data_IF_961034780119
#
_entry.id   IF_961034780119
#
_cell.length_a   1.000
_cell.length_b   1.000
_cell.length_c   1.000
_cell.angle_alpha   90.00
_cell.angle_beta   90.00
_cell.angle_gamma   90.00
#
_symmetry.space_group_name_H-M   'P 1'
#
loop_
_entity.id
_entity.type
_entity.pdbx_description
1 polymer ?
#
# COMPACT_ATOMS: atom_id res chain seq x y z
N UNK A 1 -22.47 -37.51 15.60
CA UNK A 1 -20.87 -37.73 15.63
C UNK A 1 -20.12 -36.68 14.37
N UNK A 2 -20.02 -35.33 14.51
CA UNK A 2 -19.70 -34.52 13.49
C UNK A 2 -17.97 -34.81 13.60
N UNK A 3 -17.63 -34.61 12.41
CA UNK A 3 -15.94 -34.79 12.04
C UNK A 3 -15.24 -33.68 11.68
N UNK A 4 -14.81 -32.70 12.32
CA UNK A 4 -14.33 -31.77 11.79
C UNK A 4 -12.24 -31.96 11.29
N UNK A 5 -11.93 -31.36 10.43
CA UNK A 5 -10.62 -31.29 10.29
C UNK A 5 -9.90 -30.11 9.70
N UNK A 6 -9.07 -29.11 9.86
CA UNK A 6 -8.48 -28.23 9.06
C UNK A 6 -7.33 -28.51 8.29
N UNK A 7 -7.92 -28.41 7.41
CA UNK A 7 -7.11 -28.00 6.30
C UNK A 7 -6.15 -26.97 6.12
N UNK A 8 -4.85 -27.03 5.85
CA UNK A 8 -4.28 -26.09 5.70
C UNK A 8 -2.92 -26.05 4.71
N UNK A 9 -3.23 -26.61 3.71
CA UNK A 9 -2.73 -26.38 2.74
C UNK A 9 -3.32 -26.38 1.29
N UNK A 10 -3.34 -25.70 0.29
CA UNK A 10 -3.97 -25.63 -1.00
C UNK A 10 -3.89 -26.52 -1.17
N UNK A 11 -4.63 -26.86 -2.13
CA UNK A 11 -4.49 -28.53 -3.38
C UNK A 11 -5.60 -29.28 -3.51
N UNK A 12 -5.49 -30.56 -4.31
CA UNK A 12 -5.99 -31.63 -4.27
C UNK A 12 -6.19 -32.45 -3.06
N UNK A 13 -7.07 -32.26 -2.41
CA UNK A 13 -7.08 -33.01 -1.18
C UNK A 13 -8.37 -34.80 -1.45
N UNK A 14 -8.30 -35.72 -0.46
CA UNK A 14 -8.79 -37.23 -0.65
C UNK A 14 -9.29 -37.21 0.60
N UNK A 15 -10.38 -37.42 1.06
CA UNK A 15 -11.35 -38.09 1.62
C UNK A 15 -11.66 -39.22 2.14
N UNK A 16 -10.72 -40.18 2.70
CA UNK A 16 -11.39 -41.51 2.31
C UNK A 16 -12.37 -42.12 4.06
N UNK A 17 -13.76 -42.67 3.69
CA UNK A 17 -14.40 -42.85 4.25
C UNK A 17 -14.71 -44.20 4.13
N UNK A 18 -13.98 -45.01 5.37
CA UNK A 18 -14.54 -46.55 5.27
C UNK A 18 -15.48 -46.96 6.47
N UNK A 19 -16.11 -47.86 6.02
CA UNK A 19 -17.05 -48.35 7.21
C UNK A 19 -16.50 -50.06 7.19
N UNK A 20 -16.47 -50.57 8.24
CA UNK A 20 -16.75 -51.77 8.85
C UNK A 20 -18.05 -52.49 9.70
N UNK A 21 -18.40 -53.55 8.45
CA UNK A 21 -19.24 -53.79 9.48
C UNK A 21 -19.38 -55.48 9.42
N UNK A 22 -20.46 -56.20 10.15
CA UNK A 22 -20.34 -58.20 10.30
C UNK A 22 -21.39 -58.04 9.24
N UNK A 23 -20.99 -59.00 8.28
CA UNK A 23 -22.39 -59.24 7.57
C UNK A 23 -23.39 -60.42 7.97
N UNK A 24 -24.40 -59.98 8.51
CA UNK A 24 -25.66 -59.97 9.06
C UNK A 24 -26.38 -62.15 9.14
N UNK A 25 -26.15 -62.04 7.74
CA UNK A 25 -26.29 -63.63 7.74
C UNK A 25 -24.94 -64.40 7.76
N UNK A 26 -23.78 -63.72 7.28
CA UNK A 26 -22.67 -64.99 7.04
C UNK A 26 -21.60 -64.41 8.53
N UNK A 27 -22.02 -63.49 9.26
CA UNK A 27 -21.29 -63.52 10.54
C UNK A 27 -19.25 -63.22 10.00
N UNK A 28 -19.39 -62.65 9.06
CA UNK A 28 -18.09 -62.26 8.40
C UNK A 28 -17.48 -60.80 8.31
N UNK A 29 -16.62 -60.20 8.54
CA UNK A 29 -16.28 -58.99 8.71
C UNK A 29 -15.84 -58.30 7.34
N UNK A 30 -16.77 -57.73 6.99
CA UNK A 30 -17.25 -57.11 5.57
C UNK A 30 -16.58 -55.01 5.73
N UNK A 31 -16.05 -54.88 4.78
CA UNK A 31 -15.51 -53.30 5.04
C UNK A 31 -16.15 -53.13 3.35
N UNK A 32 -16.47 -51.75 3.80
CA UNK A 32 -16.49 -51.04 2.46
C UNK A 32 -16.00 -48.95 2.40
N UNK A 33 -15.27 -48.76 1.05
CA UNK A 33 -14.40 -47.57 1.36
C UNK A 33 -15.26 -46.63 0.49
N UNK A 34 -15.20 -45.52 0.56
CA UNK A 34 -15.10 -44.52 -0.54
C UNK A 34 -14.39 -43.27 -0.67
N UNK A 35 -13.97 -42.86 -1.74
CA UNK A 35 -12.99 -41.74 -1.53
C UNK A 35 -14.13 -40.60 -2.01
N UNK A 36 -13.67 -39.43 -1.59
CA UNK A 36 -14.02 -38.21 -1.60
C UNK A 36 -12.91 -37.00 -2.49
N UNK A 37 -13.10 -36.57 -3.93
CA UNK A 37 -11.74 -35.85 -4.09
C UNK A 37 -12.36 -34.67 -4.25
N UNK A 38 -11.69 -33.54 -3.59
CA UNK A 38 -11.88 -32.06 -3.80
C UNK A 38 -10.62 -31.37 -3.96
N UNK A 39 -11.08 -30.05 -4.30
CA UNK A 39 -9.95 -29.01 -4.46
C UNK A 39 -9.75 -28.38 -3.20
N UNK A 40 -9.23 -27.78 -2.67
CA UNK A 40 -9.13 -26.74 -1.48
C UNK A 40 -7.99 -25.48 -2.29
N UNK A 41 -8.80 -24.24 -2.52
CA UNK A 41 -8.39 -22.86 -3.24
C UNK A 41 -8.34 -21.90 -2.09
N UNK A 42 -7.19 -20.97 -2.00
CA UNK A 42 -8.37 -19.64 -1.49
C UNK A 42 -8.73 -18.61 -1.62
N UNK A 43 -9.91 -18.58 -0.55
CA UNK A 43 -11.61 -17.97 -0.99
C UNK A 43 -11.38 -16.79 -1.35
N UNK A 44 -10.61 -16.17 -0.68
CA UNK A 44 -10.06 -14.04 -0.44
C UNK A 44 -8.85 -13.99 -0.48
N UNK A 45 -8.71 -13.22 -1.30
CA UNK A 45 -7.52 -12.64 -1.41
C UNK A 45 -7.81 -10.77 -1.30
N UNK A 46 -6.86 -10.43 -0.43
CA UNK A 46 -6.39 -10.01 0.73
C UNK A 46 -5.41 -8.69 0.01
N UNK A 47 -5.99 -7.06 0.34
CA UNK A 47 -4.85 -6.49 -0.62
C UNK A 47 -4.79 -5.19 0.23
N UNK A 48 -3.63 -4.51 0.98
CA UNK A 48 -3.22 -3.55 2.04
C UNK A 48 -3.23 -2.16 1.06
N UNK A 49 -3.54 -0.99 1.42
CA UNK A 49 -2.80 0.17 1.11
C UNK A 49 -2.10 0.74 2.62
N UNK A 50 -1.38 0.63 2.51
CA UNK A 50 -1.01 1.78 3.57
C UNK A 50 -0.96 3.29 3.34
N UNK A 51 -0.86 4.16 4.45
CA UNK A 51 -0.42 5.66 4.15
C UNK A 51 -0.54 6.34 5.40
N UNK A 52 0.35 7.18 5.98
CA UNK A 52 1.17 7.65 6.58
C UNK A 52 0.17 9.21 6.91
N UNK A 53 -0.17 9.20 7.71
CA UNK A 53 -1.14 10.94 7.98
C UNK A 53 -0.57 11.61 9.28
N UNK A 54 0.45 12.27 9.50
CA UNK A 54 0.26 13.15 10.91
C UNK A 54 1.22 12.48 11.71
N UNK A 55 2.13 11.41 11.32
CA UNK A 55 2.71 10.30 11.74
C UNK A 55 1.98 8.99 12.23
N UNK A 56 0.33 9.05 11.83
CA UNK A 56 -0.09 7.77 12.00
C UNK A 56 -0.43 6.86 11.29
N UNK A 57 -0.40 5.76 11.51
CA UNK A 57 -0.48 4.53 9.85
C UNK A 57 -1.62 4.05 9.93
N UNK A 58 -2.32 4.80 8.73
CA UNK A 58 -3.78 3.80 8.72
C UNK A 58 -3.22 2.96 7.59
N UNK A 59 -3.94 1.67 8.07
CA UNK A 59 -3.86 0.21 7.19
C UNK A 59 -5.32 0.48 6.55
N UNK A 60 -5.69 0.08 5.17
CA UNK A 60 -7.02 -0.10 4.70
C UNK A 60 -6.19 -1.47 4.02
N UNK A 61 -7.48 -2.26 4.45
CA UNK A 61 -7.56 -3.79 3.47
C UNK A 61 -8.78 -4.24 3.30
N UNK A 62 -8.53 -4.38 1.82
CA UNK A 62 -9.92 -4.63 0.93
C UNK A 62 -9.63 -6.61 0.86
N UNK A 63 -10.82 -6.79 1.43
CA UNK A 63 -11.02 -8.26 1.47
C UNK A 63 -11.92 -8.63 0.11
N UNK A 64 -11.81 -9.59 -0.65
CA UNK A 64 -12.75 -10.13 -2.07
C UNK A 64 -12.69 -11.17 -2.06
N UNK A 65 -14.05 -11.72 -2.37
CA UNK A 65 -14.54 -13.12 -1.96
C UNK A 65 -13.70 -13.47 -3.60
N UNK A 66 -13.23 -14.09 -3.90
CA UNK A 66 -13.10 -14.65 -5.55
C UNK A 66 -13.72 -16.40 -5.50
N UNK A 67 -14.28 -16.45 -4.58
CA UNK A 67 -15.53 -18.26 -4.94
C UNK A 67 -16.87 -17.35 -5.57
N UNK A 68 -17.35 -18.45 -6.17
CA UNK A 68 -18.87 -18.57 -6.74
C UNK A 68 -19.99 -18.54 -5.65
N UNK A 69 -19.69 -18.23 -4.03
CA UNK A 69 -20.83 -19.01 -3.63
C UNK A 69 -20.32 -17.25 -2.48
N UNK A 70 -21.56 -16.84 -1.75
CA UNK A 70 -21.12 -15.44 -0.51
C UNK A 70 -20.47 -16.75 0.81
N UNK A 71 -19.69 -15.56 1.14
CA UNK A 71 -19.15 -15.90 2.22
C UNK A 71 -19.30 -14.80 3.80
N UNK A 72 -19.54 -15.13 4.62
CA UNK A 72 -19.89 -14.36 6.12
C UNK A 72 -18.62 -14.41 6.34
N UNK A 73 -18.09 -13.10 6.45
CA UNK A 73 -16.79 -12.89 7.79
C UNK A 73 -17.68 -12.88 8.76
N UNK A 74 -17.43 -13.76 9.61
CA UNK A 74 -17.11 -13.64 11.33
C UNK A 74 -16.07 -12.93 12.06
N UNK A 75 -15.37 -13.07 11.71
CA UNK A 75 -14.33 -11.84 12.21
C UNK A 75 -13.63 -11.13 11.43
N UNK A 76 -13.32 -10.01 11.40
CA UNK A 76 -12.21 -9.28 10.57
C UNK A 76 -11.36 -8.54 11.28
N UNK A 77 -10.21 -8.85 11.91
CA UNK A 77 -9.46 -8.31 12.96
C UNK A 77 -8.14 -8.07 12.73
N UNK A 78 -7.44 -6.74 12.70
CA UNK A 78 -5.79 -6.45 12.70
C UNK A 78 -5.25 -6.91 14.32
N UNK A 79 -4.42 -7.84 13.84
CA UNK A 79 -3.73 -8.05 14.96
C UNK A 79 -2.07 -6.75 15.45
N UNK A 80 -2.11 -5.89 16.30
CA UNK A 80 -0.41 -5.39 16.09
C UNK A 80 0.26 -5.66 16.44
N UNK A 81 2.01 -5.62 15.94
CA UNK A 81 2.48 -5.97 16.33
C UNK A 81 3.15 -5.22 17.92
N UNK A 82 3.73 -5.69 18.88
CA UNK A 82 4.10 -4.80 20.00
C UNK A 82 5.47 -3.87 19.41
N UNK A 83 5.27 -2.88 19.77
CA UNK A 83 4.72 -1.64 20.54
C UNK A 83 3.46 -1.35 20.29
N UNK A 84 2.93 -1.24 18.68
CA UNK A 84 1.83 -0.78 18.05
C UNK A 84 -0.08 -1.17 18.79
N UNK A 85 -0.52 -0.52 18.75
CA UNK A 85 -1.95 -0.61 19.14
C UNK A 85 -2.90 -0.40 17.92
N UNK A 86 -4.05 -1.37 17.12
CA UNK A 86 -4.82 -1.09 16.35
C UNK A 86 -6.32 -0.73 16.52
N UNK A 87 -6.42 0.36 15.67
CA UNK A 87 -8.07 0.38 16.24
C UNK A 87 -8.65 0.53 14.86
N UNK A 88 -10.01 -0.26 15.16
CA UNK A 88 -10.28 -0.49 13.61
C UNK A 88 -11.53 0.86 13.78
N UNK A 89 -11.67 1.43 12.37
CA UNK A 89 -12.38 2.84 12.19
C UNK A 89 -13.68 2.52 11.37
N UNK A 90 -14.69 2.75 12.17
CA UNK A 90 -16.10 2.34 11.55
C UNK A 90 -16.70 3.15 10.64
N UNK A 91 -17.16 2.86 9.44
CA UNK A 91 -18.37 4.37 9.23
C UNK A 91 -19.34 4.35 9.66
N UNK A 92 -19.85 5.66 9.66
CA UNK A 92 -20.86 5.85 10.72
C UNK A 92 -22.45 5.26 10.23
N UNK A 93 -22.53 4.35 9.42
CA UNK A 93 -23.81 4.25 8.64
C UNK A 93 -23.74 2.84 8.99
N UNK A 94 -23.05 1.68 9.63
CA UNK A 94 -22.90 0.20 9.02
C UNK A 94 -23.46 -0.22 10.17
N UNK A 95 -24.96 0.16 10.51
CA UNK A 95 -26.11 -0.45 11.00
C UNK A 95 -26.44 -1.78 10.82
N UNK A 96 -26.42 -1.93 9.87
CA UNK A 96 -26.50 -3.27 9.25
C UNK A 96 -25.63 -4.40 9.04
N UNK A 97 -25.51 -4.96 10.09
CA UNK A 97 -24.18 -6.10 10.67
C UNK A 97 -24.40 -7.52 9.42
N UNK A 98 -24.29 -6.95 8.22
CA UNK A 98 -24.02 -8.67 7.45
C UNK A 98 -22.71 -8.28 6.63
N UNK A 99 -22.08 -8.82 7.61
CA UNK A 99 -20.46 -9.06 6.91
C UNK A 99 -20.14 -10.45 5.49
N UNK A 100 -21.64 -10.47 4.95
CA UNK A 100 -21.53 -10.92 4.20
C UNK A 100 -21.26 -10.83 2.71
N UNK A 101 -19.98 -11.50 2.16
CA UNK A 101 -19.46 -11.08 0.85
C UNK A 101 -19.78 -11.95 -0.44
N UNK A 102 -20.24 -11.11 -1.53
CA UNK A 102 -20.98 -11.62 -2.89
C UNK A 102 -19.78 -12.20 -3.23
N UNK A 103 -20.12 -13.18 -4.51
CA UNK A 103 -18.87 -13.73 -5.35
C UNK A 103 -18.46 -12.33 -6.07
N UNK A 104 -17.27 -12.42 -6.34
CA UNK A 104 -16.19 -10.80 -6.62
C UNK A 104 -16.87 -9.73 -6.30
N UNK A 105 -17.82 -9.84 -5.38
CA UNK A 105 -17.65 -8.38 -4.02
C UNK A 105 -16.60 -8.37 -2.91
N UNK A 106 -15.83 -7.19 -2.26
CA UNK A 106 -15.29 -6.95 -1.69
C UNK A 106 -15.34 -5.61 -0.36
N UNK A 107 -15.35 -5.94 0.64
CA UNK A 107 -15.30 -5.02 1.81
C UNK A 107 -13.91 -5.00 2.25
N UNK A 108 -14.17 -3.31 2.92
CA UNK A 108 -12.86 -2.49 3.25
C UNK A 108 -13.28 -2.32 4.27
N UNK A 109 -12.13 -2.42 5.28
CA UNK A 109 -11.72 -2.21 6.64
C UNK A 109 -10.44 -1.06 6.62
N UNK A 110 -11.02 -0.10 7.47
CA UNK A 110 -9.65 0.89 7.98
C UNK A 110 -9.33 0.41 9.52
N UNK A 111 -7.94 0.64 9.78
CA UNK A 111 -7.13 0.34 11.16
C UNK A 111 -6.38 1.16 10.99
N UNK A 112 -6.54 2.25 12.38
CA UNK A 112 -5.54 3.56 12.87
C UNK A 112 -4.74 2.41 13.66
N UNK A 113 -3.24 2.38 13.08
CA UNK A 113 -2.37 1.78 13.91
C UNK A 113 -1.45 3.14 14.82
N UNK A 114 -0.94 2.67 15.95
CA UNK A 114 -0.65 4.34 16.38
C UNK A 114 0.50 2.86 17.55
N UNK A 115 1.56 3.73 18.28
CA UNK A 115 2.25 3.15 19.32
C UNK A 115 2.92 4.60 20.09
N UNK A 116 2.66 4.68 21.70
CA UNK A 116 3.14 5.46 22.32
C UNK A 116 4.30 5.30 22.64
N UNK A 117 4.97 6.54 22.19
CA UNK A 117 6.60 6.62 22.31
C UNK A 117 7.54 5.87 21.75
N UNK A 118 7.00 5.56 20.24
CA UNK A 118 7.86 5.27 19.20
C UNK A 118 8.27 6.60 18.41
N UNK A 119 9.88 6.31 17.74
CA UNK A 119 10.63 7.45 17.43
C UNK A 119 10.33 7.08 15.51
N UNK A 120 9.32 7.24 14.99
CA UNK A 120 8.77 7.24 14.20
C UNK A 120 9.34 7.38 12.98
N UNK A 121 10.66 7.66 12.82
CA UNK A 121 12.21 8.06 12.12
C UNK A 121 12.33 6.64 11.69
N UNK A 122 12.26 5.27 12.66
CA UNK A 122 13.05 4.27 12.19
C UNK A 122 12.35 3.67 11.06
N UNK A 123 13.38 3.32 9.94
CA UNK A 123 13.01 2.62 9.66
C UNK A 123 11.61 1.73 8.68
N UNK A 124 11.95 0.50 8.38
CA UNK A 124 10.84 -0.15 8.09
C UNK A 124 10.35 -1.05 9.35
N UNK A 125 9.02 -0.33 9.49
CA UNK A 125 8.43 -1.13 10.71
C UNK A 125 7.30 -2.23 10.35
N UNK A 126 7.28 -3.24 11.71
CA UNK A 126 6.13 -4.46 11.58
C UNK A 126 5.02 -4.17 12.28
N UNK A 127 3.69 -3.46 11.37
CA UNK A 127 2.27 -2.81 12.02
C UNK A 127 1.72 -4.26 12.55
N UNK A 128 1.64 -5.14 12.42
CA UNK A 128 0.80 -6.30 12.31
C UNK A 128 -0.18 -6.87 10.99
N UNK A 129 -0.67 -7.85 11.40
CA UNK A 129 -1.28 -8.42 10.72
C UNK A 129 -2.45 -8.49 10.41
N UNK A 130 -3.04 -9.00 9.62
CA UNK A 130 -5.55 -9.23 9.38
C UNK A 130 -5.00 -10.81 9.64
N UNK A 131 -6.29 -10.97 10.20
CA UNK A 131 -6.94 -12.32 10.46
C UNK A 131 -8.04 -12.02 10.21
N UNK A 132 -8.65 -13.02 9.46
CA UNK A 132 -9.63 -13.12 8.82
C UNK A 132 -10.86 -14.16 8.84
N UNK A 133 -11.57 -14.84 9.96
CA UNK A 133 -12.94 -15.81 9.98
C UNK A 133 -13.81 -15.93 9.04
N UNK A 134 -14.10 -16.77 8.44
CA UNK A 134 -15.63 -16.73 7.86
C UNK A 134 -16.01 -18.13 7.49
N UNK A 135 -17.51 -18.08 7.56
CA UNK A 135 -18.22 -19.02 6.69
C UNK A 135 -18.97 -19.68 5.71
N UNK A 136 -18.93 -20.57 5.16
CA UNK A 136 -19.95 -20.52 3.89
C UNK A 136 -21.46 -21.15 4.04
N UNK A 137 -22.14 -20.79 3.11
CA UNK A 137 -23.16 -21.18 2.82
C UNK A 137 -24.02 -22.48 3.44
N UNK A 138 -22.96 -23.60 3.57
CA UNK A 138 -23.25 -24.90 3.97
C UNK A 138 -22.58 -25.20 5.42
N UNK A 139 -21.54 -24.37 5.99
CA UNK A 139 -21.39 -24.27 7.20
C UNK A 139 -19.55 -24.44 7.11
N UNK A 140 -19.54 -24.75 6.16
CA UNK A 140 -17.62 -24.91 6.22
C UNK A 140 -16.93 -23.53 6.75
N UNK A 141 -16.23 -23.65 7.77
CA UNK A 141 -15.31 -22.32 8.51
C UNK A 141 -14.17 -22.75 7.61
N UNK A 142 -13.56 -21.25 7.44
CA UNK A 142 -12.15 -20.90 7.63
C UNK A 142 -11.30 -19.64 7.88
N UNK A 143 -10.13 -20.18 8.03
CA UNK A 143 -9.50 -19.06 8.71
C UNK A 143 -8.43 -18.23 7.85
N UNK A 144 -7.75 -17.08 7.36
CA UNK A 144 -6.97 -16.51 6.75
C UNK A 144 -5.99 -15.62 7.68
N UNK A 145 -4.93 -15.69 7.74
CA UNK A 145 -4.11 -14.90 8.53
C UNK A 145 -2.79 -14.13 7.04
N UNK A 146 -2.32 -13.29 7.31
CA UNK A 146 -2.05 -12.74 6.15
C UNK A 146 -0.29 -11.98 6.77
N UNK A 147 0.49 -12.28 5.78
CA UNK A 147 1.70 -11.83 5.89
C UNK A 147 1.59 -10.11 6.99
N UNK A 148 2.65 -10.27 7.62
CA UNK A 148 2.93 -8.84 8.30
C UNK A 148 2.61 -7.64 7.56
N UNK A 149 2.04 -6.03 7.82
CA UNK A 149 2.22 -5.13 7.23
C UNK A 149 3.05 -4.62 7.55
N UNK A 150 3.93 -4.36 6.55
CA UNK A 150 5.02 -3.52 7.67
C UNK A 150 4.80 -2.06 6.89
N UNK A 151 5.33 -1.26 7.78
CA UNK A 151 5.39 0.26 7.51
C UNK A 151 6.60 0.40 6.45
N UNK A 152 6.58 1.03 5.39
CA UNK A 152 6.73 1.35 4.42
C UNK A 152 7.18 3.18 4.58
N UNK A 153 7.89 3.62 5.80
CA UNK A 153 8.60 4.63 5.83
C UNK A 153 9.15 4.78 4.94
N UNK A 154 9.03 5.62 3.59
CA UNK A 154 9.77 6.59 2.88
C UNK A 154 10.69 6.51 3.12
N UNK A 155 11.79 6.36 3.24
CA UNK A 155 13.27 6.94 3.67
C UNK A 155 12.67 8.30 3.91
N UNK A 156 13.00 8.62 5.32
CA UNK A 156 12.81 10.40 5.36
C UNK A 156 14.25 10.84 4.40
N UNK A 157 13.86 11.50 3.91
CA UNK A 157 14.86 11.90 2.54
C UNK A 157 15.35 12.95 3.30
N UNK A 158 16.64 13.00 3.34
CA UNK A 158 17.60 13.90 4.16
C UNK A 158 17.08 15.12 3.10
N UNK A 159 16.86 15.41 2.19
CA UNK A 159 16.08 16.23 1.25
C UNK A 159 14.75 15.89 0.58
N UNK A 160 14.01 17.00 0.51
CA UNK A 160 12.70 16.88 -0.42
C UNK A 160 12.77 18.17 -1.67
N UNK A 161 12.13 17.90 -2.27
CA UNK A 161 11.99 18.89 -3.84
C UNK A 161 10.43 18.67 -4.32
N UNK A 162 9.76 19.97 -3.96
CA UNK A 162 9.22 20.48 -4.49
C UNK A 162 9.08 21.36 -5.64
N UNK A 163 8.02 21.37 -6.59
CA UNK A 163 7.46 22.17 -7.15
C UNK A 163 6.55 23.62 -7.18
N UNK A 164 6.54 24.24 -6.90
CA UNK A 164 5.96 25.42 -6.58
C UNK A 164 5.45 26.14 -8.16
N UNK A 165 3.93 26.36 -8.38
CA UNK A 165 3.80 27.25 -9.73
C UNK A 165 2.88 28.09 -9.08
N UNK A 166 2.48 29.36 -9.67
CA UNK A 166 2.13 30.85 -9.31
C UNK A 166 0.58 29.99 -9.92
N UNK A 167 -0.21 29.34 -8.94
CA UNK A 167 -1.83 29.24 -9.48
C UNK A 167 -2.48 30.75 -9.82
N UNK A 168 -2.94 30.49 -11.19
CA UNK A 168 -3.22 29.35 -11.95
C UNK A 168 -2.17 29.32 -13.18
N UNK A 169 -1.75 28.24 -13.35
CA UNK A 169 -0.39 28.65 -14.48
C UNK A 169 -0.93 27.90 -15.91
N UNK A 170 -1.80 28.87 -16.57
CA UNK A 170 -1.82 28.02 -18.28
C UNK A 170 -0.47 28.88 -18.88
N UNK A 171 0.41 27.68 -19.21
CA UNK A 171 1.10 27.62 -20.08
C UNK A 171 1.52 27.70 -21.60
N UNK A 172 1.67 28.80 -21.94
CA UNK A 172 1.73 28.75 -23.67
C UNK A 172 3.05 27.75 -24.42
N UNK A 173 2.77 27.01 -25.47
CA UNK A 173 3.84 26.05 -26.33
C UNK A 173 4.82 27.45 -26.72
N UNK A 174 6.05 27.14 -26.36
CA UNK A 174 7.31 28.01 -27.12
C UNK A 174 7.25 29.35 -26.03
N UNK A 175 6.65 29.38 -25.22
CA UNK A 175 6.38 30.66 -24.22
C UNK A 175 7.23 30.11 -22.55
N UNK A 176 8.39 30.41 -22.27
CA UNK A 176 9.10 30.63 -21.18
C UNK A 176 8.25 30.48 -19.92
N UNK A 177 8.38 30.22 -19.20
CA UNK A 177 7.43 30.60 -17.39
C UNK A 177 8.41 30.14 -16.54
N UNK A 178 8.26 31.05 -15.09
CA UNK A 178 8.77 30.37 -14.30
C UNK A 178 8.45 29.70 -12.93
N UNK A 179 9.03 28.58 -12.36
CA UNK A 179 8.16 27.75 -11.77
C UNK A 179 9.20 28.09 -9.90
N UNK A 180 8.76 27.92 -9.15
CA UNK A 180 9.52 28.34 -7.88
C UNK A 180 9.54 26.82 -7.55
N UNK A 181 11.02 26.37 -7.31
CA UNK A 181 11.78 25.49 -6.77
C UNK A 181 11.54 25.23 -4.90
N UNK A 182 11.27 24.49 -4.31
CA UNK A 182 11.54 24.43 -2.69
C UNK A 182 11.64 23.41 -2.67
N UNK A 183 13.19 23.67 -1.85
CA UNK A 183 14.38 22.52 -1.59
C UNK A 183 14.38 22.22 -0.27
N UNK A 184 13.76 21.50 0.66
CA UNK A 184 13.77 21.29 2.45
C UNK A 184 15.14 20.63 2.33
N UNK A 185 15.90 21.01 3.74
CA UNK A 185 16.73 20.12 4.28
C UNK A 185 16.03 19.35 5.64
N UNK A 186 15.71 17.91 5.61
CA UNK A 186 14.77 17.69 6.61
C UNK A 186 15.68 16.85 7.67
N UNK A 187 17.35 16.70 7.24
CA UNK A 187 18.00 16.22 7.90
C UNK A 187 18.43 17.26 9.42
N UNK A 188 19.07 16.74 9.89
CA UNK A 188 19.74 17.94 10.92
C UNK A 188 21.44 18.07 10.82
N UNK A 189 21.78 17.84 10.00
CA UNK A 189 23.41 18.30 9.52
C UNK A 189 23.41 19.62 8.23
N UNK A 190 24.28 20.11 8.12
CA UNK A 190 23.84 20.61 6.88
C UNK A 190 24.31 20.42 5.92
N UNK A 191 23.56 20.92 4.61
CA UNK A 191 23.76 19.59 3.38
C UNK A 191 24.13 20.78 2.45
N UNK A 192 25.45 20.78 1.42
CA UNK A 192 25.51 21.19 0.02
C UNK A 192 24.82 20.75 -1.06
N UNK A 193 23.95 21.84 -1.18
CA UNK A 193 23.22 21.48 -2.41
C UNK A 193 22.51 21.77 -3.79
N UNK A 194 22.67 21.65 -4.48
CA UNK A 194 22.86 21.95 -6.14
C UNK A 194 21.30 20.96 -6.62
N UNK A 195 20.73 22.05 -7.12
CA UNK A 195 19.58 22.37 -8.03
C UNK A 195 20.08 21.04 -9.30
N UNK A 196 19.14 20.47 -10.01
CA UNK A 196 19.78 19.93 -11.62
C UNK A 196 18.42 19.72 -12.05
N UNK A 197 18.49 20.02 -13.44
CA UNK A 197 17.54 19.67 -14.57
C UNK A 197 17.99 19.00 -15.51
N UNK A 198 17.76 17.58 -15.15
CA UNK A 198 17.77 16.46 -16.09
C UNK A 198 16.99 16.29 -17.42
N UNK A 199 17.75 16.90 -18.45
CA UNK A 199 17.24 16.79 -19.63
C UNK A 199 16.48 15.12 -20.49
N UNK A 200 17.42 14.48 -20.18
CA UNK A 200 16.88 13.03 -20.32
C UNK A 200 15.61 12.43 -19.85
N UNK A 201 14.99 12.92 -18.45
CA UNK A 201 14.11 12.67 -18.09
C UNK A 201 13.13 13.59 -18.07
N UNK A 202 13.19 14.47 -19.13
CA UNK A 202 12.18 15.86 -19.41
C UNK A 202 11.44 15.35 -20.64
N UNK A 203 10.59 15.75 -20.27
CA UNK A 203 9.53 15.28 -21.42
C UNK A 203 8.02 16.43 -21.72
N UNK A 204 7.98 17.29 -23.02
CA UNK A 204 6.60 17.79 -23.30
C UNK A 204 7.39 19.38 -22.46
N UNK A 205 8.00 19.61 -21.36
CA UNK A 205 8.22 20.93 -20.49
C UNK A 205 9.69 20.87 -20.27
N UNK A 206 10.67 21.78 -21.13
CA UNK A 206 12.13 21.36 -20.87
C UNK A 206 12.69 22.49 -19.82
N UNK A 207 14.18 22.46 -19.37
CA UNK A 207 14.59 23.93 -18.20
C UNK A 207 15.10 24.64 -19.79
N UNK A 208 14.43 26.21 -20.02
CA UNK A 208 15.13 27.11 -20.13
C UNK A 208 16.29 27.52 -20.29
N UNK A 209 16.25 28.19 -19.20
CA UNK A 209 17.83 28.81 -18.72
C UNK A 209 18.87 27.61 -18.53
N UNK A 210 18.81 27.26 -17.15
CA UNK A 210 20.00 26.54 -16.45
C UNK A 210 19.81 25.49 -16.20
N UNK A 211 20.55 23.81 -16.73
CA UNK A 211 21.09 22.41 -16.47
C UNK A 211 21.00 22.20 -14.78
N UNK A 212 21.79 23.62 -14.30
CA UNK A 212 22.31 23.05 -13.08
C UNK A 212 22.66 24.48 -12.07
N UNK A 213 21.62 24.58 -11.29
CA UNK A 213 22.23 25.71 -9.91
C UNK A 213 22.75 25.29 -8.54
N UNK A 214 23.67 25.86 -8.34
CA UNK A 214 24.38 26.22 -6.85
C UNK A 214 23.47 26.67 -5.78
N UNK A 215 22.73 25.97 -5.07
CA UNK A 215 21.98 26.65 -3.95
C UNK A 215 22.86 26.56 -2.92
N UNK A 216 24.08 25.97 -2.89
CA UNK A 216 24.98 25.89 -1.29
C UNK A 216 24.63 25.44 -0.50
N UNK A 217 25.08 25.89 0.73
CA UNK A 217 25.05 25.05 2.41
C UNK A 217 23.63 25.20 2.62
N UNK A 218 22.52 24.45 2.67
CA UNK A 218 21.27 24.43 3.26
C UNK A 218 21.22 23.68 4.78
N UNK A 219 20.64 24.65 5.80
CA UNK A 219 21.36 24.33 7.02
C UNK A 219 20.22 23.00 7.85
N UNK A 220 20.67 22.47 8.11
CA UNK A 220 19.55 20.82 9.11
C UNK A 220 17.99 22.15 9.36
N UNK A 221 16.95 21.58 9.01
CA UNK A 221 15.51 21.47 9.38
C UNK A 221 15.62 22.95 8.46
N UNK A 222 16.33 23.91 7.72
CA UNK A 222 16.06 24.99 6.42
C UNK A 222 15.30 24.54 5.39
N UNK A 223 15.29 25.13 4.03
CA UNK A 223 14.40 25.56 3.07
C UNK A 223 14.89 26.67 2.32
N UNK A 224 15.21 26.46 0.98
CA UNK A 224 15.17 27.60 -0.11
C UNK A 224 14.11 27.41 -1.16
N UNK A 225 13.97 28.66 -1.56
CA UNK A 225 13.34 28.69 -2.65
C UNK A 225 14.21 29.01 -3.74
N UNK A 226 14.08 28.26 -5.01
CA UNK A 226 14.96 28.89 -6.12
C UNK A 226 14.00 28.92 -7.50
N UNK A 227 14.38 30.10 -7.98
CA UNK A 227 13.63 30.52 -9.43
C UNK A 227 14.35 29.69 -10.30
N UNK A 228 12.93 28.97 -11.31
CA UNK A 228 13.54 28.21 -12.74
C UNK A 228 12.63 28.74 -13.56
N UNK A 229 13.44 28.88 -14.72
CA UNK A 229 12.60 29.25 -16.23
C UNK A 229 12.33 27.77 -17.33
N UNK A 230 10.92 27.45 -17.37
CA UNK A 230 10.96 26.12 -18.13
C UNK A 230 9.93 26.67 -19.29
N UNK A 231 10.51 25.76 -20.66
CA UNK A 231 9.83 26.14 -21.27
C UNK A 231 8.98 24.77 -21.91
N UNK A 232 7.66 25.40 -22.08
CA UNK A 232 6.65 24.12 -22.79
C UNK A 232 6.87 23.93 -24.36
N UNK A 233 7.09 22.51 -24.93
CA UNK A 233 6.93 22.44 -26.00
C UNK A 233 6.05 21.81 -26.65
N UNK A 234 5.29 20.93 -25.76
CA UNK A 234 4.26 20.39 -26.14
C UNK A 234 2.69 20.74 -25.35
N UNK A 235 1.75 20.88 -26.31
CA UNK A 235 0.69 21.21 -25.52
C UNK A 235 -0.31 20.42 -24.84
N UNK A 236 -1.11 19.99 -23.96
CA UNK A 236 -1.72 19.72 -23.10
C UNK A 236 -1.39 19.26 -22.09
N UNK A 237 -2.05 18.35 -20.95
CA UNK A 237 -1.74 18.57 -19.90
C UNK A 237 -0.45 17.70 -19.46
N UNK A 238 0.45 18.63 -19.15
CA UNK A 238 1.78 18.00 -19.28
C UNK A 238 2.41 17.99 -17.91
N UNK A 239 3.25 16.68 -17.53
CA UNK A 239 3.82 16.94 -16.12
C UNK A 239 5.55 17.35 -16.01
N UNK A 240 5.36 18.16 -15.01
CA UNK A 240 7.50 18.60 -14.66
C UNK A 240 8.02 17.41 -14.34
N UNK A 241 8.98 17.09 -15.31
CA UNK A 241 9.55 15.72 -15.13
C UNK A 241 11.39 16.31 -14.76
N UNK A 242 12.43 15.34 -14.33
CA UNK A 242 13.73 15.84 -14.59
C UNK A 242 13.84 16.94 -13.14
N UNK A 243 13.53 17.21 -12.32
CA UNK A 243 13.85 18.20 -11.74
C UNK A 243 14.33 17.36 -9.60
N UNK A 244 15.73 17.74 -9.76
CA UNK A 244 16.12 17.17 -8.65
C UNK A 244 17.36 17.95 -7.59
N UNK A 245 17.65 17.62 -6.39
CA UNK A 245 18.65 18.13 -5.75
C UNK A 245 19.78 17.14 -5.37
N UNK A 246 20.94 17.63 -5.74
CA UNK A 246 22.00 16.76 -5.29
C UNK A 246 22.90 17.75 -4.18
N UNK A 247 23.06 16.70 -3.54
CA UNK A 247 24.32 17.13 -2.15
C UNK A 247 25.33 16.24 -2.76
N UNK A 248 26.39 18.03 -2.77
CA UNK A 248 27.60 17.73 -3.45
C UNK A 248 28.59 17.07 -2.54
N UNK A 249 28.44 17.04 -1.38
CA UNK A 249 29.19 16.40 -0.51
C UNK A 249 29.35 14.69 -0.48
N UNK A 250 27.81 13.80 -0.15
CA UNK A 250 27.73 12.81 -0.48
C UNK A 250 27.35 12.60 -1.64
N UNK A 251 27.16 13.17 -2.76
CA UNK A 251 27.04 12.69 -4.31
C UNK A 251 25.38 11.78 -4.30
N UNK A 252 24.90 12.53 -3.41
CA UNK A 252 23.13 11.44 -2.72
C UNK A 252 22.34 12.60 -3.78
N UNK A 253 20.99 11.77 -4.28
CA UNK A 253 20.24 12.41 -5.62
C UNK A 253 18.87 12.50 -4.65
N UNK A 254 18.39 13.76 -4.87
CA UNK A 254 16.96 13.56 -4.23
C UNK A 254 15.90 13.95 -4.98
N UNK A 255 15.26 13.31 -6.04
CA UNK A 255 13.97 13.37 -7.18
C UNK A 255 12.87 14.07 -6.43
N UNK A 256 12.67 14.81 -7.20
CA UNK A 256 10.93 15.33 -6.89
C UNK A 256 9.85 14.11 -6.46
N UNK A 257 9.26 14.42 -5.06
CA UNK A 257 7.93 13.67 -4.48
C UNK A 257 6.76 13.85 -4.95
N UNK A 258 6.19 14.87 -5.56
CA UNK A 258 4.64 14.84 -5.88
C UNK A 258 5.14 15.30 -7.16
N UNK A 259 4.32 14.57 -8.18
CA UNK A 259 4.10 14.57 -9.78
C UNK A 259 3.39 16.26 -9.36
N UNK A 260 3.95 17.16 -10.18
CA UNK A 260 3.31 19.06 -10.69
C UNK A 260 2.69 18.21 -11.99
N UNK A 261 1.28 19.15 -12.99
CA UNK A 261 0.62 19.05 -13.94
C UNK A 261 0.81 20.66 -13.83
N UNK A 262 0.89 20.89 -15.39
CA UNK A 262 0.76 22.16 -15.70
C UNK A 262 -0.37 22.04 -17.53
N UNK A 263 -1.43 22.85 -17.60
CA UNK A 263 -1.63 22.88 -18.60
C UNK A 263 -1.16 23.92 -19.50
N UNK A 264 -0.88 23.62 -20.91
CA UNK A 264 -0.26 23.61 -21.84
C UNK A 264 -1.11 24.30 -22.72
N UNK A 265 -1.29 25.02 -23.32
CA UNK A 265 -2.10 25.56 -24.48
C UNK A 265 -1.15 26.40 -25.89
#
# INVERSE_FOLDING_TARGET
MAVEFELSEVGVHTLRVGVSYLDPLTNEPKSLRKFYRFQVLNPLTITFKHVLIQDISFVEAKIQNITQIPLHADTIVFVPSPPFEAQQLTAPDNDNANNLIFPDDSIQCIFKVTAEHLDLSLGTLNLGRLEVNWKSAMGESGRLQTQPVMRKVGSVKEATVTVLLPTPVVAQVGQPFVASVLIQNNGTRAMNLQLQLRRDLMLGILCSSVSHLNVGIVQGKSSVHVSVELLPLIAGLQQIRGVLAVDMDSQVEFAMEKPVYVLVK
#
